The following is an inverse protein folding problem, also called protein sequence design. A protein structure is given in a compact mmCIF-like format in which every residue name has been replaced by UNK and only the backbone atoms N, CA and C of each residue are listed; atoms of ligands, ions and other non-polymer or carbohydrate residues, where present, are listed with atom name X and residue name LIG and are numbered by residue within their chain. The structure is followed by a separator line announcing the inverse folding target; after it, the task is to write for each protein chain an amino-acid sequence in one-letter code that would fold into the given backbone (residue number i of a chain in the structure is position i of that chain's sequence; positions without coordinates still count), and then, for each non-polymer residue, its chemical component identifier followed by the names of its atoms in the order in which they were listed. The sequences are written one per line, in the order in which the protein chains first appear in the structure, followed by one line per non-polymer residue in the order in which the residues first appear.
data_IF_844526830274
#
_entry.id   IF_844526830274
#
_cell.length_a   1.000
_cell.length_b   1.000
_cell.length_c   1.000
_cell.angle_alpha   90.00
_cell.angle_beta   90.00
_cell.angle_gamma   90.00
#
_symmetry.space_group_name_H-M   'P 1'
#
loop_
_entity.id
_entity.type
_entity.pdbx_description
1 polymer ?
#
# COMPACT_ATOMS: atom_id res chain seq x y z
N UNK A 1 -6.38 -11.10 17.56
CA UNK A 1 -6.71 -11.21 16.30
C UNK A 1 -5.57 -11.57 15.48
N UNK A 2 -5.42 -12.66 14.73
CA UNK A 2 -4.09 -12.27 14.11
C UNK A 2 -4.91 -12.50 12.35
N UNK A 3 -4.16 -11.56 11.82
CA UNK A 3 -4.30 -11.05 10.27
C UNK A 3 -3.00 -11.59 9.40
N UNK A 4 -2.74 -12.15 8.16
CA UNK A 4 -2.07 -12.30 7.33
C UNK A 4 -2.15 -11.30 6.10
N UNK A 5 -1.28 -10.66 5.97
CA UNK A 5 -1.31 -9.67 5.23
C UNK A 5 -0.21 -9.91 3.79
N UNK A 6 -0.54 -9.77 2.83
CA UNK A 6 0.30 -9.86 1.32
C UNK A 6 0.31 -7.92 0.87
N UNK A 7 1.93 -7.55 0.63
CA UNK A 7 2.33 -5.87 -0.34
C UNK A 7 2.90 -6.57 -1.41
N UNK A 8 2.13 -6.38 -2.68
CA UNK A 8 2.41 -6.39 -4.11
C UNK A 8 2.42 -5.34 -4.87
N UNK A 9 1.82 -3.95 -4.46
CA UNK A 9 1.38 -3.11 -5.02
C UNK A 9 2.81 -2.46 -5.78
N UNK A 10 4.14 -2.69 -5.86
CA UNK A 10 5.04 -1.60 -6.19
C UNK A 10 6.10 -2.50 -6.07
N UNK A 11 7.47 -1.93 -6.27
CA UNK A 11 8.73 -2.98 -6.34
C UNK A 11 9.23 -3.81 -5.29
N UNK A 12 9.18 -3.71 -4.37
CA UNK A 12 8.97 -4.26 -2.83
C UNK A 12 7.76 -5.64 -3.16
N UNK A 13 8.44 -6.86 -2.66
CA UNK A 13 6.88 -7.68 -1.76
C UNK A 13 7.43 -8.17 -0.42
N UNK A 14 6.35 -8.23 -0.07
CA UNK A 14 6.43 -8.49 1.69
C UNK A 14 5.09 -9.25 2.12
N UNK A 15 4.88 -9.97 3.13
CA UNK A 15 3.98 -11.01 3.72
C UNK A 15 4.19 -10.89 5.27
N UNK A 16 2.84 -10.74 5.76
CA UNK A 16 3.54 -10.36 7.52
C UNK A 16 2.18 -11.39 8.04
N UNK A 17 2.12 -11.88 9.22
CA UNK A 17 1.41 -11.85 10.18
C UNK A 17 1.36 -11.23 11.23
N UNK A 18 0.52 -10.44 11.49
CA UNK A 18 0.23 -9.75 13.23
C UNK A 18 -1.05 -10.35 13.89
N UNK A 19 -0.51 -10.08 15.25
CA UNK A 19 -1.57 -11.09 16.23
C UNK A 19 -1.64 -9.40 16.83
N UNK A 20 -2.99 -9.00 16.97
CA UNK A 20 -3.59 -7.86 18.25
C UNK A 20 -2.44 -6.33 18.04
N UNK A 21 -2.18 -6.02 16.77
CA UNK A 21 -1.39 -4.82 16.48
C UNK A 21 0.41 -5.46 16.50
N UNK A 22 0.39 -6.25 16.84
CA UNK A 22 1.92 -7.29 17.52
C UNK A 22 2.18 -8.26 16.14
N UNK A 23 3.36 -7.62 15.22
CA UNK A 23 4.25 -8.57 14.84
C UNK A 23 4.91 -9.75 14.38
N UNK A 24 3.75 -10.80 14.71
CA UNK A 24 4.65 -12.60 14.79
C UNK A 24 5.90 -12.70 14.02
N UNK A 25 5.57 -12.51 12.54
CA UNK A 25 6.13 -13.05 11.18
C UNK A 25 5.99 -11.72 10.11
N UNK A 26 7.89 -11.40 9.58
CA UNK A 26 7.70 -10.96 8.32
C UNK A 26 8.90 -11.23 7.68
N UNK A 27 8.49 -11.33 6.23
CA UNK A 27 9.61 -11.38 5.20
C UNK A 27 9.53 -10.32 4.20
N UNK A 28 10.65 -10.00 4.05
CA UNK A 28 10.33 -8.55 2.95
C UNK A 28 11.53 -8.79 1.73
N UNK A 29 11.26 -8.84 -0.03
CA UNK A 29 12.05 -8.73 -0.65
C UNK A 29 12.11 -7.38 -1.68
N UNK A 30 13.04 -6.87 -1.95
CA UNK A 30 13.34 -5.94 -2.75
C UNK A 30 14.87 -5.77 -3.57
N UNK A 31 14.49 -7.13 -4.23
CA UNK A 31 15.16 -7.43 -5.35
C UNK A 31 14.96 -7.58 -6.75
N UNK A 32 14.29 -6.84 -7.51
CA UNK A 32 13.82 -6.66 -8.31
C UNK A 32 13.88 -8.11 -9.43
N UNK A 33 12.98 -8.89 -8.72
CA UNK A 33 12.73 -10.37 -8.93
C UNK A 33 11.18 -10.27 -9.32
N UNK A 34 10.45 -10.50 -10.19
CA UNK A 34 8.85 -10.53 -10.27
C UNK A 34 8.06 -11.02 -9.23
N UNK A 35 6.97 -10.71 -8.49
CA UNK A 35 6.01 -10.89 -7.62
C UNK A 35 5.42 -12.45 -7.87
N UNK A 36 5.08 -12.65 -9.19
CA UNK A 36 4.83 -14.19 -9.12
C UNK A 36 5.75 -15.56 -8.88
N UNK A 37 7.01 -14.64 -8.68
CA UNK A 37 8.08 -16.06 -8.21
C UNK A 37 8.32 -15.78 -7.27
N UNK A 38 8.27 -14.84 -6.59
CA UNK A 38 8.87 -14.35 -4.90
C UNK A 38 7.80 -14.84 -4.39
N UNK A 39 6.86 -13.97 -4.49
CA UNK A 39 5.42 -14.12 -2.86
C UNK A 39 5.00 -15.48 -2.30
N UNK A 40 4.26 -16.52 -3.41
CA UNK A 40 4.41 -17.45 -2.65
C UNK A 40 5.08 -18.37 -1.85
N UNK A 41 6.86 -18.34 -2.60
CA UNK A 41 7.52 -18.82 -1.56
C UNK A 41 7.72 -18.32 -0.11
N UNK A 42 7.90 -16.76 -0.94
CA UNK A 42 8.09 -16.16 0.72
C UNK A 42 7.34 -16.24 1.58
N UNK A 43 6.04 -15.95 1.21
CA UNK A 43 4.75 -17.08 2.03
C UNK A 43 4.98 -18.00 2.71
N UNK A 44 5.36 -19.10 2.52
CA UNK A 44 5.16 -20.72 2.72
C UNK A 44 6.45 -20.43 3.66
N UNK A 45 8.24 -19.73 3.11
CA UNK A 45 8.59 -19.82 4.15
C UNK A 45 8.38 -19.25 5.42
N UNK A 46 7.81 -18.21 5.10
CA UNK A 46 7.91 -17.63 6.70
C UNK A 46 6.64 -18.06 7.58
N UNK A 47 5.65 -18.77 6.68
CA UNK A 47 4.50 -19.59 7.84
C UNK A 47 5.68 -20.64 8.55
N UNK A 48 5.93 -21.52 7.37
CA UNK A 48 6.80 -22.74 8.41
C UNK A 48 7.31 -22.53 8.82
N UNK A 49 8.66 -21.00 8.81
CA UNK A 49 9.56 -20.99 9.72
C UNK A 49 9.08 -20.71 11.31
N UNK A 50 8.18 -19.63 11.13
CA UNK A 50 7.07 -19.23 12.80
C UNK A 50 6.68 -20.65 13.08
N UNK A 51 5.95 -21.53 12.66
CA UNK A 51 4.85 -22.66 13.04
C UNK A 51 3.40 -22.00 12.77
N UNK A 52 3.56 -21.29 12.09
CA UNK A 52 1.73 -20.78 11.80
C UNK A 52 1.42 -21.56 10.56
N UNK A 53 -0.02 -21.39 10.61
CA UNK A 53 -0.83 -21.75 9.56
C UNK A 53 -1.38 -21.41 9.22
N UNK A 54 -2.61 -21.41 7.69
CA UNK A 54 -2.88 -20.56 7.49
C UNK A 54 -4.56 -20.44 7.73
N UNK A 55 -4.78 -21.85 8.63
CA UNK A 55 -6.28 -21.70 9.45
C UNK A 55 -5.93 -20.62 11.06
N UNK A 56 -5.16 -20.39 11.50
CA UNK A 56 -4.52 -19.47 12.71
C UNK A 56 -5.73 -18.18 12.01
N UNK A 57 -5.44 -18.04 10.89
CA UNK A 57 -5.79 -16.37 10.68
C UNK A 57 -7.19 -15.92 11.09
N UNK A 58 -7.63 -15.02 11.71
CA UNK A 58 -8.66 -14.74 11.85
C UNK A 58 -9.58 -13.98 10.19
N UNK A 59 -8.62 -13.36 9.53
CA UNK A 59 -8.34 -12.65 8.13
C UNK A 59 -7.55 -12.65 7.84
N UNK A 60 -7.27 -12.77 6.23
CA UNK A 60 -6.57 -12.42 5.09
C UNK A 60 -6.28 -10.62 4.76
N UNK A 61 -5.14 -10.60 4.26
CA UNK A 61 -4.97 -8.93 3.69
C UNK A 61 -4.29 -8.25 2.48
N UNK A 62 -4.78 -7.51 1.56
CA UNK A 62 -4.05 -7.48 1.14
C UNK A 62 -3.80 -5.80 0.10
N UNK A 63 -3.03 -5.37 0.04
CA UNK A 63 -2.52 -3.83 -0.35
C UNK A 63 -3.68 -4.29 -1.90
N UNK A 64 -4.66 -3.33 -1.92
CA UNK A 64 -5.55 -3.81 -3.36
C UNK A 64 -5.64 -2.47 -3.77
N UNK A 65 -4.64 -1.36 -3.97
CA UNK A 65 -4.06 0.11 -4.71
C UNK A 65 -4.25 1.23 -3.91
N UNK A 66 -3.60 2.39 -4.63
CA UNK A 66 -3.20 1.87 -5.54
C UNK A 66 -1.99 1.57 -5.93
N UNK A 67 -1.19 1.23 -6.81
CA UNK A 67 0.24 0.60 -7.37
C UNK A 67 -0.05 0.00 -8.76
N UNK A 68 0.61 -0.60 -9.02
CA UNK A 68 1.40 -1.63 -10.46
C UNK A 68 0.25 -2.77 -10.39
N UNK A 69 -0.30 -2.07 -11.87
CA UNK A 69 -1.39 -2.80 -12.81
C UNK A 69 -1.10 -4.19 -12.17
N UNK A 70 0.15 -5.07 -12.58
CA UNK A 70 0.20 -6.07 -12.25
C UNK A 70 0.80 -6.95 -11.27
N UNK A 71 1.26 -6.38 -10.17
CA UNK A 71 1.66 -6.44 -8.85
C UNK A 71 0.56 -6.50 -7.99
N UNK A 72 -0.67 -5.70 -8.47
CA UNK A 72 -2.03 -5.07 -7.73
C UNK A 72 -3.02 -7.34 -8.13
N UNK A 73 -2.80 -6.95 -9.13
CA UNK A 73 -3.23 -8.06 -9.66
C UNK A 73 -2.58 -9.56 -9.15
N UNK A 74 -1.38 -9.83 -9.17
CA UNK A 74 -0.79 -10.95 -8.19
C UNK A 74 -0.84 -11.25 -7.03
N UNK A 75 -0.92 -10.10 -6.49
CA UNK A 75 -1.77 -9.87 -4.65
C UNK A 75 -2.84 -10.40 -4.58
N UNK A 76 -3.69 -9.74 -5.37
CA UNK A 76 -5.43 -9.66 -5.13
C UNK A 76 -5.57 -11.50 -5.56
N UNK A 77 -5.18 -11.84 -6.57
CA UNK A 77 -5.22 -13.26 -7.02
C UNK A 77 -4.71 -14.06 -6.15
N UNK A 78 -3.84 -13.84 -5.64
CA UNK A 78 -2.86 -15.15 -4.49
C UNK A 78 -3.81 -14.59 -2.87
N UNK A 79 -4.29 -13.96 -2.74
CA UNK A 79 -5.38 -13.87 -1.32
C UNK A 79 -6.38 -14.27 -1.76
N UNK A 80 -6.88 -14.17 -2.91
CA UNK A 80 -8.49 -14.74 -3.35
C UNK A 80 -8.26 -16.37 -3.13
N UNK A 81 -7.14 -16.89 -3.84
CA UNK A 81 -7.00 -18.33 -3.73
C UNK A 81 -7.16 -18.66 -2.23
N UNK A 82 -6.24 -18.45 -1.16
CA UNK A 82 -5.49 -18.45 0.09
C UNK A 82 -7.17 -18.47 0.83
N UNK A 83 -7.65 -17.08 0.85
CA UNK A 83 -9.04 -16.89 1.34
C UNK A 83 -10.04 -18.27 1.22
N UNK A 84 -10.44 -18.38 -0.19
CA UNK A 84 -11.18 -19.12 -0.60
C UNK A 84 -10.80 -20.64 -0.02
N UNK A 85 -9.57 -20.84 -0.16
CA UNK A 85 -9.28 -22.30 0.67
C UNK A 85 -9.38 -22.45 2.15
N UNK A 86 -9.24 -21.22 2.83
CA UNK A 86 -9.05 -21.22 4.31
C UNK A 86 -10.40 -21.01 4.63
N UNK A 87 -11.31 -20.24 3.91
CA UNK A 87 -12.93 -20.06 4.49
C UNK A 87 -13.12 -18.72 5.40
N UNK A 88 -11.74 -17.46 5.13
CA UNK A 88 -11.60 -16.75 5.31
C UNK A 88 -11.96 -15.14 4.79
N UNK A 89 -12.40 -14.51 5.74
CA UNK A 89 -12.65 -12.95 5.18
C UNK A 89 -11.58 -12.03 4.78
N UNK A 90 -11.67 -11.60 4.21
CA UNK A 90 -10.94 -10.22 2.84
C UNK A 90 -10.72 -9.28 3.47
N UNK A 91 -9.63 -8.47 3.86
CA UNK A 91 -9.15 -7.06 3.69
C UNK A 91 -8.39 -6.33 2.74
N UNK A 92 -9.22 -5.90 1.68
CA UNK A 92 -8.40 -4.86 0.03
C UNK A 92 -8.44 -3.42 1.14
N UNK A 93 -7.08 -3.28 1.55
CA UNK A 93 -6.21 -2.44 2.58
C UNK A 93 -5.90 -1.14 1.36
N UNK A 94 -6.09 0.42 1.62
CA UNK A 94 -5.41 1.18 0.68
C UNK A 94 -4.00 1.21 0.60
N UNK A 95 -3.46 1.25 0.33
CA UNK A 95 -1.65 0.87 0.18
C UNK A 95 -0.88 2.18 0.32
N UNK A 96 -1.83 3.37 0.19
CA UNK A 96 -1.25 4.80 1.35
C UNK A 96 -1.72 5.20 1.94
N UNK A 97 -2.58 4.23 2.83
CA UNK A 97 -2.78 4.00 4.45
C UNK A 97 -1.93 3.45 4.68
N UNK A 98 -1.54 2.11 4.17
CA UNK A 98 -0.67 1.00 4.80
C UNK A 98 0.74 1.58 4.88
N UNK A 99 1.12 2.42 3.80
CA UNK A 99 2.75 3.43 3.95
C UNK A 99 2.74 4.31 5.01
N UNK A 100 1.58 4.94 5.42
CA UNK A 100 1.38 6.28 6.29
C UNK A 100 1.09 5.31 7.71
N UNK A 101 0.30 4.45 8.15
CA UNK A 101 0.68 3.57 9.22
C UNK A 101 1.67 3.04 9.50
N UNK A 102 2.91 2.59 8.74
CA UNK A 102 4.35 2.50 9.52
C UNK A 102 4.98 3.68 10.19
N UNK A 103 4.23 4.98 9.85
CA UNK A 103 4.79 5.96 10.23
C UNK A 103 3.99 7.34 11.13
N UNK A 104 2.72 6.28 11.56
CA UNK A 104 2.04 6.68 12.57
C UNK A 104 2.69 7.67 14.19
N UNK A 105 3.73 7.53 14.57
CA UNK A 105 4.47 7.79 15.43
C UNK A 105 5.42 9.21 15.76
N UNK A 106 6.00 9.47 13.78
CA UNK A 106 6.04 10.53 13.21
C UNK A 106 6.04 11.54 13.97
N UNK A 107 4.96 11.83 14.34
CA UNK A 107 4.13 13.38 14.87
C UNK A 107 4.40 14.50 13.83
N UNK A 108 3.71 13.87 12.47
CA UNK A 108 3.94 15.02 11.13
C UNK A 108 3.03 14.68 10.12
N UNK A 109 3.36 15.55 9.32
CA UNK A 109 2.40 15.23 7.74
C UNK A 109 2.76 14.04 7.21
N UNK A 110 2.40 13.44 6.92
CA UNK A 110 2.95 12.03 6.26
C UNK A 110 2.34 11.88 4.62
N UNK A 111 3.18 12.66 4.03
CA UNK A 111 3.29 12.51 2.09
C UNK A 111 3.48 11.03 1.44
N UNK A 112 2.23 10.81 1.53
CA UNK A 112 2.66 8.99 0.67
C UNK A 112 2.34 9.40 -0.65
N UNK A 113 3.40 8.67 -1.12
CA UNK A 113 3.99 9.06 -2.48
C UNK A 113 4.68 7.66 -3.66
N UNK A 114 3.69 7.40 -4.46
CA UNK A 114 4.24 5.91 -5.02
C UNK A 114 4.40 6.62 -6.63
N UNK A 115 4.68 5.84 -7.59
CA UNK A 115 5.36 6.75 -8.62
C UNK A 115 4.40 6.19 -9.82
N UNK A 116 3.55 6.95 -9.86
CA UNK A 116 2.03 7.09 -11.10
C UNK A 116 3.13 7.12 -12.58
N UNK A 117 4.23 7.37 -12.79
CA UNK A 117 4.83 7.81 -14.13
C UNK A 117 4.41 9.27 -14.51
N UNK A 118 5.06 9.67 -15.60
CA UNK A 118 4.59 10.83 -16.27
C UNK A 118 5.19 12.40 -15.09
N UNK A 119 5.82 12.29 -13.94
CA UNK A 119 5.92 13.20 -13.21
C UNK A 119 4.24 13.02 -12.22
N UNK A 120 3.61 12.36 -12.05
CA UNK A 120 3.15 12.01 -11.16
C UNK A 120 3.10 11.03 -10.07
N UNK A 121 2.21 11.22 -8.93
CA UNK A 121 2.15 10.31 -7.80
C UNK A 121 1.18 9.77 -7.48
N UNK A 122 1.04 8.49 -7.26
CA UNK A 122 -0.61 8.59 -6.50
C UNK A 122 0.14 8.95 -4.63
N UNK A 123 -1.36 9.41 -5.02
CA UNK A 123 -0.54 10.08 -3.03
C UNK A 123 -1.67 10.58 -2.56
N UNK A 124 -1.60 9.98 -1.04
CA UNK A 124 -3.09 10.59 0.19
C UNK A 124 -2.06 10.89 1.07
N UNK A 125 -2.26 12.58 1.58
CA UNK A 125 -2.22 13.19 3.22
C UNK A 125 -2.56 12.17 4.24
N UNK A 126 -1.41 11.69 5.21
CA UNK A 126 -2.11 11.98 6.65
C UNK A 126 -1.36 12.69 8.00
N UNK A 127 -2.34 12.48 8.25
CA UNK A 127 -1.72 13.41 10.01
C UNK A 127 -1.63 12.32 10.98
N UNK A 128 -0.25 11.95 11.32
CA UNK A 128 0.32 10.96 12.18
C UNK A 128 0.58 11.90 13.78
N UNK A 129 -0.31 11.64 14.56
CA UNK A 129 0.12 12.18 16.25
C UNK A 129 -0.19 10.94 17.25
N UNK A 130 0.74 11.14 17.75
CA UNK A 130 0.43 10.16 19.06
C UNK A 130 0.27 8.98 19.10
N UNK A 131 1.22 7.94 17.70
CA UNK A 131 0.84 7.13 17.05
C UNK A 131 -0.65 6.56 16.46
N UNK A 132 -1.83 7.85 16.29
CA UNK A 132 -3.00 7.84 15.66
C UNK A 132 -2.43 8.54 13.96
N UNK A 133 -3.34 7.66 13.40
CA UNK A 133 -3.11 8.50 12.05
C UNK A 133 -4.88 9.29 11.35
N UNK A 134 -4.95 10.32 11.15
CA UNK A 134 -6.07 10.58 10.96
C UNK A 134 -5.89 11.15 9.06
N UNK A 135 -6.55 10.38 8.19
CA UNK A 135 -6.29 10.54 6.80
C UNK A 135 -7.45 12.03 6.39
N UNK A 136 -6.51 12.84 5.27
CA UNK A 136 -6.98 14.27 5.14
C UNK A 136 -7.13 14.45 3.87
N UNK A 137 -6.43 13.66 2.77
CA UNK A 137 -6.66 13.03 1.45
C UNK A 137 -7.03 12.08 0.91
N UNK A 138 -8.33 12.04 0.25
CA UNK A 138 -8.61 10.26 -0.57
C UNK A 138 -7.64 10.10 -1.59
N UNK A 139 -7.54 8.99 -1.73
CA UNK A 139 -6.48 8.69 -2.79
C UNK A 139 -6.51 8.61 -3.89
N UNK A 140 -5.29 9.57 -4.96
CA UNK A 140 -5.53 10.28 -6.06
C UNK A 140 -4.28 9.90 -6.78
N UNK A 141 -4.82 10.33 -7.78
CA UNK A 141 -3.11 10.72 -8.84
C UNK A 141 -2.58 12.10 -8.94
N UNK A 142 -1.77 12.43 -8.41
CA UNK A 142 -1.49 14.21 -8.56
C UNK A 142 -0.38 14.32 -9.38
N UNK A 143 -0.02 15.48 -9.89
CA UNK A 143 1.23 16.18 -10.46
C UNK A 143 1.77 16.95 -9.11
N UNK A 144 3.41 16.82 -9.02
CA UNK A 144 3.98 17.21 -8.40
C UNK A 144 4.08 18.76 -7.89
N UNK A 145 4.03 19.34 -8.73
CA UNK A 145 3.34 20.47 -8.90
C UNK A 145 2.16 21.70 -8.29
N UNK A 146 0.99 20.33 -8.55
CA UNK A 146 -0.03 20.60 -8.00
C UNK A 146 -0.31 20.15 -6.10
N UNK A 147 1.00 19.08 -5.70
CA UNK A 147 0.66 18.94 -4.60
C UNK A 147 1.87 19.44 -3.97
N UNK A 148 2.73 20.25 -4.12
CA UNK A 148 3.53 21.48 -3.58
C UNK A 148 2.84 22.63 -3.55
N UNK A 149 2.18 23.16 -4.35
CA UNK A 149 0.92 24.63 -3.88
C UNK A 149 0.26 24.06 -3.18
N UNK A 150 -0.47 22.74 -2.86
CA UNK A 150 -1.34 22.62 -1.79
C UNK A 150 -0.18 21.86 -0.07
N UNK A 151 0.86 21.75 -0.66
CA UNK A 151 1.77 21.86 1.03
C UNK A 151 2.35 23.22 1.16
N UNK A 152 2.35 23.88 0.57
CA UNK A 152 2.87 25.26 0.91
C UNK A 152 1.63 26.10 1.53
N UNK A 153 0.49 25.70 1.56
CA UNK A 153 -0.80 26.07 2.72
C UNK A 153 -0.69 25.60 3.90
N UNK A 154 0.21 24.43 4.08
CA UNK A 154 0.10 24.16 5.30
C UNK A 154 1.29 24.54 6.59
N UNK A 155 1.48 24.70 7.02
CA UNK A 155 2.02 25.52 7.92
C UNK A 155 3.52 24.72 8.65
N UNK A 156 4.72 25.66 8.24
CA UNK A 156 5.89 25.42 7.97
C UNK A 156 6.04 24.23 9.29
N UNK A 157 6.05 24.40 10.46
CA UNK A 157 6.06 24.21 11.99
C UNK A 157 5.40 22.95 11.60
N UNK A 158 4.68 22.28 10.94
CA UNK A 158 4.38 20.99 10.58
C UNK A 158 5.65 19.97 9.86
N UNK A 159 6.05 19.34 10.33
CA UNK A 159 7.34 18.54 10.02
C UNK A 159 6.74 17.37 8.71
N UNK A 160 7.31 17.40 7.41
CA UNK A 160 6.75 16.69 6.56
C UNK A 160 7.60 15.91 6.12
N UNK A 161 6.68 14.22 5.99
CA UNK A 161 8.04 13.17 5.73
C UNK A 161 7.38 12.77 4.50
N UNK A 162 7.74 12.54 3.34
CA UNK A 162 7.10 11.65 2.00
C UNK A 162 7.63 10.33 2.65
N UNK A 163 6.65 9.19 1.87
CA UNK A 163 7.21 8.11 2.30
C UNK A 163 6.76 7.49 0.66
N UNK A 164 7.26 6.11 0.49
CA UNK A 164 7.06 5.39 -0.79
C UNK A 164 7.87 5.48 -1.91
N UNK A 165 7.53 4.14 -2.89
CA UNK A 165 8.53 3.88 -3.77
C UNK A 165 8.72 5.33 -5.06
N UNK A 166 7.88 5.94 -4.88
CA UNK A 166 7.93 7.49 -5.59
C UNK A 166 8.46 8.42 -4.59
N UNK A 167 8.51 8.62 -3.30
CA UNK A 167 9.36 9.27 -2.43
C UNK A 167 10.34 10.23 -2.93
N UNK A 168 11.26 9.66 -3.59
CA UNK A 168 12.33 10.43 -3.46
C UNK A 168 11.97 11.14 -5.15
N UNK A 169 11.10 11.35 -6.05
CA UNK A 169 10.90 11.89 -7.17
C UNK A 169 10.64 13.39 -6.34
N UNK A 170 8.99 12.66 -5.94
CA UNK A 170 7.99 13.79 -4.83
C UNK A 170 9.31 14.72 -4.41
N UNK A 171 10.15 13.91 -3.65
CA UNK A 171 10.99 15.08 -2.55
C UNK A 171 11.84 15.96 -3.33
N UNK A 172 12.24 15.63 -4.25
CA UNK A 172 13.19 16.30 -4.95
C UNK A 172 12.34 17.42 -5.40
N UNK A 173 10.72 17.25 -5.63
CA UNK A 173 10.33 18.03 -7.10
C UNK A 173 9.72 19.23 -5.86
N UNK A 174 9.18 18.61 -4.59
CA UNK A 174 9.32 19.45 -3.57
C UNK A 174 9.75 20.59 -3.16
N UNK A 175 11.11 20.04 -3.01
CA UNK A 175 12.16 20.83 -2.48
C UNK A 175 12.72 22.04 -3.79
N UNK A 176 12.65 21.61 -5.07
CA UNK A 176 12.89 22.37 -6.05
C UNK A 176 11.28 23.90 -6.28
N UNK A 177 10.37 23.33 -5.63
CA UNK A 177 9.44 24.29 -5.31
C UNK A 177 9.43 25.17 -4.10
N UNK A 178 10.19 24.45 -3.56
CA UNK A 178 10.36 25.74 -1.86
C UNK A 178 9.51 25.04 -0.62
N UNK A 179 8.68 23.68 -1.17
CA UNK A 179 8.10 22.96 0.03
C UNK A 179 9.09 21.93 0.90
N UNK A 180 9.34 22.75 2.31
CA UNK A 180 10.21 21.93 3.07
C UNK A 180 9.36 20.57 3.78
N UNK A 181 10.58 19.61 3.35
CA UNK A 181 10.32 18.47 3.65
C UNK A 181 11.48 16.89 3.77
N UNK A 182 11.34 15.92 4.19
CA UNK A 182 12.09 14.89 4.41
C UNK A 182 11.47 13.62 4.14
N UNK A 183 12.39 12.84 3.77
CA UNK A 183 12.85 11.84 3.51
C UNK A 183 12.14 10.29 4.45
N UNK A 184 11.19 9.42 4.50
CA UNK A 184 11.25 9.06 5.49
C UNK A 184 12.31 7.86 5.48
N UNK A 185 13.04 7.07 6.97
CA UNK A 185 13.95 6.86 7.02
C UNK A 185 13.52 5.55 5.61
N UNK A 186 14.95 4.92 5.28
CA UNK A 186 15.05 3.75 4.39
C UNK A 186 14.54 2.34 4.50
N UNK A 187 15.06 2.14 5.87
CA UNK A 187 14.35 0.75 6.35
C UNK A 187 12.31 1.17 6.34
N UNK A 188 12.11 1.81 6.12
CA UNK A 188 10.64 2.41 6.79
C UNK A 188 10.13 2.84 4.97
N UNK A 189 10.56 3.28 4.51
CA UNK A 189 9.87 4.08 2.85
C UNK A 189 9.71 3.46 2.02
N UNK A 190 9.98 1.90 1.51
CA UNK A 190 9.00 1.00 1.32
C UNK A 190 7.76 0.65 1.21
N UNK A 191 6.70 0.05 0.85
CA UNK A 191 5.47 -0.62 0.82
C UNK A 191 6.11 -2.15 1.76
N UNK A 192 4.86 -2.01 2.76
CA UNK A 192 5.20 -3.85 3.54
C UNK A 192 4.38 -4.04 3.98
N UNK A 193 3.66 -5.39 4.33
CA UNK A 193 3.05 -6.27 4.53
C UNK A 193 2.48 -5.78 6.21
N UNK A 194 3.29 -5.25 6.85
CA UNK A 194 2.92 -5.12 8.46
C UNK A 194 1.78 -3.30 8.44
N UNK A 195 2.15 -2.66 7.42
CA UNK A 195 1.37 -1.74 7.36
C UNK A 195 0.16 -1.79 6.95
N UNK A 196 -0.24 -2.99 5.90
CA UNK A 196 -1.29 -3.71 5.56
C UNK A 196 -2.27 -4.63 6.38
N UNK A 197 -1.26 -5.16 7.53
CA UNK A 197 -2.00 -5.70 8.23
C UNK A 197 -2.63 -4.94 9.52
N UNK A 198 -1.94 -3.90 9.87
CA UNK A 198 -2.66 -2.82 10.54
C UNK A 198 -3.60 -2.13 10.89
N UNK A 199 -3.64 -1.81 9.42
CA UNK A 199 -4.83 -1.38 8.51
C UNK A 199 -6.49 -2.33 8.50
N UNK A 200 -5.77 -3.21 8.57
CA UNK A 200 -6.75 -4.83 7.96
C UNK A 200 -7.35 -4.85 9.48
N UNK A 201 -6.74 -5.04 10.66
CA UNK A 201 -6.98 -5.26 11.76
C UNK A 201 -8.28 -4.16 12.37
N UNK A 202 -8.25 -3.14 11.93
CA UNK A 202 -9.00 -1.73 12.26
C UNK A 202 -10.53 -2.18 11.46
N UNK A 203 -10.23 -2.48 10.08
CA UNK A 203 -11.50 -2.82 9.06
C UNK A 203 -12.12 -3.69 9.53
N UNK A 204 -11.50 -5.21 10.28
CA UNK A 204 -11.98 -6.03 10.40
C UNK A 204 -13.06 -5.75 12.19
N UNK A 205 -12.61 -4.97 12.37
CA UNK A 205 -13.09 -4.31 13.91
C UNK A 205 -14.18 -3.41 13.44
N UNK A 206 -14.10 -3.07 12.91
CA UNK A 206 -15.37 -2.10 12.12
C UNK A 206 -16.38 -2.48 11.24
N UNK A 207 -16.09 -4.13 11.01
CA UNK A 207 -16.80 -5.45 10.12
C UNK A 207 -16.72 -5.00 8.47
N UNK A 208 -15.50 -4.00 7.95
CA UNK A 208 -15.28 -3.79 6.67
C UNK A 208 -14.29 -4.92 6.22
N UNK A 209 -14.94 -5.88 5.75
CA UNK A 209 -14.59 -7.13 5.51
C UNK A 209 -15.48 -7.34 4.23
N UNK A 210 -14.29 -8.15 3.08
CA UNK A 210 -15.41 -8.63 1.82
C UNK A 210 -14.78 -10.11 1.75
N UNK A 211 -15.61 -10.98 0.59
CA UNK A 211 -15.52 -12.59 0.39
C UNK A 211 -14.55 -12.43 -0.61
N UNK A 212 -13.72 -13.51 -0.58
CA UNK A 212 -12.99 -13.67 -1.58
C UNK A 212 -13.24 -13.61 -2.89
N UNK A 213 -14.55 -13.64 -3.31
CA UNK A 213 -14.95 -13.28 -4.54
C UNK A 213 -14.94 -12.20 -4.96
N UNK A 214 -15.61 -11.05 -4.26
CA UNK A 214 -16.05 -9.80 -4.33
C UNK A 214 -14.60 -8.76 -4.10
N UNK A 215 -13.25 -9.51 -3.42
CA UNK A 215 -12.18 -8.55 -3.43
C UNK A 215 -11.69 -8.31 -4.48
N UNK A 216 -11.35 -6.93 -5.22
CA UNK A 216 -11.03 -6.62 -6.25
C UNK A 216 -9.66 -5.41 -6.30
N UNK A 217 -9.30 -5.14 -6.96
CA UNK A 217 -8.02 -4.41 -7.04
C UNK A 217 -8.45 -3.18 -7.34
N UNK A 218 -7.67 -2.06 -6.47
CA UNK A 218 -8.65 -0.44 -6.87
C UNK A 218 -7.63 0.40 -7.74
N UNK A 219 -8.29 0.87 -8.97
CA UNK A 219 -7.45 1.32 -10.02
C UNK A 219 -7.81 2.85 -10.19
N UNK A 220 -6.82 3.35 -9.47
CA UNK A 220 -6.70 5.38 -10.10
C UNK A 220 -6.51 6.06 -11.37
N UNK A 221 -5.76 4.84 -12.01
CA UNK A 221 -5.61 5.24 -13.76
C UNK A 221 -5.99 4.00 -14.62
N UNK A 222 -6.48 3.78 -15.64
CA UNK A 222 -6.22 2.94 -16.47
C UNK A 222 -5.15 2.31 -16.71
N UNK A 223 -5.52 1.05 -16.76
CA UNK A 223 -4.09 0.53 -17.35
C UNK A 223 -3.07 1.22 -18.50
N UNK A 224 -2.10 0.61 -19.13
CA UNK A 224 -1.42 1.56 -20.39
C UNK A 224 -1.94 0.62 -21.31
N UNK A 225 -2.69 -0.57 -21.71
CA UNK A 225 -3.17 -1.17 -22.32
C UNK A 225 -5.03 -0.62 -22.88
N UNK A 226 -5.17 -0.29 -21.62
CA UNK A 226 -6.68 0.68 -22.01
C UNK A 226 -6.85 2.05 -22.61
N UNK A 227 -5.75 2.43 -22.39
CA UNK A 227 -5.39 4.20 -22.64
C UNK A 227 -4.85 3.97 -23.94
N UNK A 228 -4.06 3.04 -24.30
CA UNK A 228 -3.31 2.93 -25.83
C UNK A 228 -4.91 2.30 -26.98
N UNK A 229 -5.79 1.70 -26.43
CA UNK A 229 -7.16 1.46 -26.73
C UNK A 229 -7.66 2.81 -26.99
N UNK A 230 -7.81 3.50 -26.25
CA UNK A 230 -9.25 4.56 -26.13
C UNK A 230 -7.98 5.49 -27.41
N UNK A 231 -6.49 5.78 -27.04
CA UNK A 231 -5.89 6.91 -27.83
C UNK A 231 -5.65 6.10 -29.68
N UNK A 232 -6.17 4.47 -29.37
CA UNK A 232 -6.70 4.25 -30.93
C UNK A 232 -8.51 4.38 -31.62
N UNK A 233 -8.96 5.02 -30.46
CA UNK A 233 -10.65 5.26 -30.95
C UNK A 233 -10.80 3.86 -30.31
N UNK A 234 -10.74 3.00 -29.45
CA UNK A 234 -11.20 1.66 -29.13
C UNK A 234 -12.06 1.49 -28.38
N UNK A 235 -13.22 0.99 -28.14
CA UNK A 235 -13.99 1.04 -27.01
C UNK A 235 -12.99 0.30 -26.13
N UNK A 236 -13.43 0.43 -24.36
CA UNK A 236 -12.43 -0.80 -23.13
C UNK A 236 -13.90 -1.17 -23.31
N UNK A 237 -14.00 -2.76 -23.78
CA UNK A 237 -14.90 -3.44 -22.43
C UNK A 237 -14.32 -3.77 -21.50
N UNK A 238 -15.15 -3.26 -20.09
CA UNK A 238 -15.27 -3.79 -18.97
C UNK A 238 -16.01 -5.25 -18.88
N UNK A 239 -14.94 -6.04 -18.99
CA UNK A 239 -15.22 -7.70 -18.29
C UNK A 239 -15.21 -7.21 -16.92
#
# INVERSE_FOLDING_TARGET
MKILALETSAKSVSVAVTEDSVPLASSYQNTGLTHSRTLMPLLDAMLTSSGLELQDMDALAVAAGPGSFTGLRIGVSALKGLAWAAEKPCCGVSTLEAMARNLAHMDALIVCAMDARRNQVYNALFRARGGALERLTPDRAIGIEELAKELADISAETGKIVVGDGAQLCYTGLLERGVSCTLAPAALRMQNAVGVALCAEEMVRRGETTSARDLVPVYLRLSQAERERLAKGLKITVD
#
